data_IF_953615499276
#
_entry.id   IF_953615499276
#
_cell.length_a   1.000
_cell.length_b   1.000
_cell.length_c   1.000
_cell.angle_alpha   90.00
_cell.angle_beta   90.00
_cell.angle_gamma   90.00
#
_symmetry.space_group_name_H-M   'P 1'
#
loop_
_entity.id
_entity.type
_entity.pdbx_description
1 polymer ?
#
# COMPACT_ATOMS: atom_id res chain seq x y z
N UNK A 1 25.91 31.52 -58.68
CA UNK A 1 24.92 31.78 -57.14
C UNK A 1 25.61 30.60 -56.57
N UNK A 2 26.97 31.68 -55.61
CA UNK A 2 27.95 30.68 -54.67
C UNK A 2 26.54 30.59 -53.44
N UNK A 3 26.37 29.05 -53.00
CA UNK A 3 26.00 28.67 -51.94
C UNK A 3 26.97 28.03 -50.86
N UNK A 4 26.93 29.37 -49.99
CA UNK A 4 27.77 29.24 -48.66
C UNK A 4 26.64 28.28 -47.57
N UNK A 5 27.50 26.90 -47.80
CA UNK A 5 26.63 25.94 -47.09
C UNK A 5 27.59 26.25 -45.51
N UNK A 6 27.04 27.54 -44.46
CA UNK A 6 27.87 27.23 -43.57
C UNK A 6 27.25 25.97 -42.01
N UNK A 7 27.47 24.38 -42.40
CA UNK A 7 26.59 23.51 -42.38
C UNK A 7 28.01 23.37 -41.04
N UNK A 8 27.99 23.48 -40.03
CA UNK A 8 28.46 23.44 -38.47
C UNK A 8 28.54 21.64 -38.52
N UNK A 9 29.65 20.50 -38.46
CA UNK A 9 29.48 19.79 -38.30
C UNK A 9 29.10 19.63 -36.61
N UNK A 10 28.28 18.54 -36.19
CA UNK A 10 27.55 18.17 -34.72
C UNK A 10 28.78 17.90 -34.22
N UNK A 11 29.64 18.53 -33.17
CA UNK A 11 30.59 18.06 -31.88
C UNK A 11 30.25 17.09 -31.24
N UNK A 12 30.26 15.80 -31.29
CA UNK A 12 29.97 14.55 -31.33
C UNK A 12 30.68 14.29 -29.93
N UNK A 13 32.14 15.05 -30.00
CA UNK A 13 32.79 14.58 -28.51
C UNK A 13 31.98 15.47 -26.97
N UNK A 14 31.91 16.73 -27.58
CA UNK A 14 31.51 17.30 -26.69
C UNK A 14 30.17 16.99 -25.78
N UNK A 15 29.04 15.92 -26.77
CA UNK A 15 27.83 15.23 -26.72
C UNK A 15 28.29 14.10 -25.78
N UNK A 16 28.79 13.47 -25.92
CA UNK A 16 29.58 12.69 -25.39
C UNK A 16 29.91 12.32 -23.56
N UNK A 17 30.97 13.71 -24.02
CA UNK A 17 31.35 14.40 -22.79
C UNK A 17 30.19 14.47 -21.69
N UNK A 18 29.24 15.26 -22.08
CA UNK A 18 28.08 15.73 -21.32
C UNK A 18 27.88 14.59 -20.92
N UNK A 19 27.32 13.91 -22.25
CA UNK A 19 26.38 12.40 -21.64
C UNK A 19 27.17 11.83 -20.58
N UNK A 20 28.40 11.21 -20.47
CA UNK A 20 29.11 10.59 -19.22
C UNK A 20 29.25 11.53 -18.10
N UNK A 21 29.17 12.96 -17.98
CA UNK A 21 28.86 13.71 -16.69
C UNK A 21 27.59 13.06 -16.08
N UNK A 22 26.56 13.33 -16.94
CA UNK A 22 25.51 12.99 -16.45
C UNK A 22 25.40 11.82 -16.09
N UNK A 23 25.61 10.90 -17.01
CA UNK A 23 25.33 9.46 -15.54
C UNK A 23 26.42 9.12 -14.39
N UNK A 24 27.28 9.98 -14.46
CA UNK A 24 28.54 10.02 -13.29
C UNK A 24 27.28 10.53 -12.19
N UNK A 25 26.91 12.04 -12.60
CA UNK A 25 25.87 12.44 -11.14
C UNK A 25 25.00 11.99 -11.14
N UNK A 26 24.15 10.79 -12.05
CA UNK A 26 23.13 9.71 -11.49
C UNK A 26 23.65 9.02 -10.53
N UNK A 27 24.60 7.95 -10.94
CA UNK A 27 25.46 7.29 -9.96
C UNK A 27 25.98 7.51 -8.63
N UNK A 28 26.33 8.94 -8.49
CA UNK A 28 27.30 9.74 -7.22
C UNK A 28 25.69 10.18 -6.63
N UNK A 29 24.46 10.28 -7.04
CA UNK A 29 23.38 10.04 -5.66
C UNK A 29 22.74 9.13 -6.27
N UNK A 30 22.45 7.72 -6.55
CA UNK A 30 22.42 6.50 -5.87
C UNK A 30 23.01 5.91 -4.89
N UNK A 31 24.44 6.54 -5.01
CA UNK A 31 25.62 5.82 -4.27
C UNK A 31 25.83 6.68 -3.23
N UNK A 32 25.34 7.67 -3.23
CA UNK A 32 24.72 8.39 -1.50
C UNK A 32 23.47 8.42 -0.69
N UNK A 33 22.91 7.90 -1.77
CA UNK A 33 21.25 7.43 -0.83
C UNK A 33 20.65 6.43 -1.86
N UNK A 34 21.27 5.26 -1.29
CA UNK A 34 21.09 3.64 -1.68
C UNK A 34 19.08 3.72 -1.62
N UNK A 35 19.01 3.18 -3.06
CA UNK A 35 17.63 2.83 -2.93
C UNK A 35 17.31 2.45 -1.89
N UNK A 36 16.39 2.66 -1.12
CA UNK A 36 15.96 1.92 0.30
C UNK A 36 16.30 0.47 0.13
N UNK A 37 17.02 0.18 1.15
CA UNK A 37 17.50 -1.63 1.00
C UNK A 37 15.94 -2.29 1.56
N UNK A 38 16.14 -3.48 0.77
CA UNK A 38 14.73 -4.56 0.77
C UNK A 38 14.20 -4.30 2.77
N UNK A 39 15.34 -4.72 3.01
CA UNK A 39 15.11 -4.40 4.84
C UNK A 39 14.45 -3.33 5.05
N UNK A 40 14.94 -2.07 4.65
CA UNK A 40 13.99 -0.84 5.06
C UNK A 40 12.90 -0.65 4.61
N UNK A 41 12.24 -1.57 3.12
CA UNK A 41 11.13 -1.15 2.72
C UNK A 41 10.43 -2.44 3.19
N UNK A 42 10.92 -3.46 3.90
CA UNK A 42 10.16 -4.56 4.90
C UNK A 42 9.92 -3.80 6.05
N UNK A 43 10.40 -3.31 6.54
CA UNK A 43 10.14 -2.36 8.20
C UNK A 43 8.88 -1.56 7.72
N UNK A 44 9.54 -0.87 6.74
CA UNK A 44 8.08 0.41 6.30
C UNK A 44 6.92 -0.47 6.05
N UNK A 45 6.87 -1.71 4.87
CA UNK A 45 5.53 -2.15 5.10
C UNK A 45 4.70 -2.93 6.09
N UNK A 46 5.78 -3.13 7.16
CA UNK A 46 5.06 -4.28 7.81
C UNK A 46 4.53 -3.08 9.19
N UNK A 47 5.05 -1.69 9.37
CA UNK A 47 4.74 -0.85 9.93
C UNK A 47 3.48 -0.36 9.71
N UNK A 48 3.06 -0.11 8.19
CA UNK A 48 2.18 0.11 7.58
C UNK A 48 1.19 -0.88 7.74
N UNK A 49 1.37 -2.26 7.35
CA UNK A 49 0.63 -3.45 7.55
C UNK A 49 -0.09 -3.29 9.64
N UNK A 50 0.66 -2.58 10.17
CA UNK A 50 0.52 -2.94 11.71
C UNK A 50 -0.61 -1.94 11.81
N UNK A 51 -0.63 -1.08 11.57
CA UNK A 51 -1.46 0.09 11.61
C UNK A 51 -2.50 0.67 11.42
N UNK A 52 -2.50 -0.26 9.95
CA UNK A 52 -3.62 -0.40 9.13
C UNK A 52 -4.90 -1.90 9.96
N UNK A 53 -4.14 -2.64 10.36
CA UNK A 53 -4.87 -3.42 11.04
C UNK A 53 -5.55 -3.19 12.35
N UNK A 54 -4.81 -1.69 13.38
CA UNK A 54 -5.28 -1.61 14.68
C UNK A 54 -5.76 -0.64 14.18
N UNK A 55 -6.15 -0.23 13.22
CA UNK A 55 -7.02 1.13 12.45
C UNK A 55 -8.85 0.52 12.11
N UNK A 56 -8.48 -0.44 11.25
CA UNK A 56 -9.44 -1.55 11.27
C UNK A 56 -10.51 -1.96 12.00
N UNK A 57 -9.30 -2.73 13.27
CA UNK A 57 -10.14 -3.50 14.19
C UNK A 57 -10.43 -2.56 15.36
N UNK A 58 -10.08 -1.05 15.17
CA UNK A 58 -11.01 -0.39 15.65
C UNK A 58 -12.56 0.02 15.66
N UNK A 59 -12.02 0.42 14.09
CA UNK A 59 -13.32 0.53 13.49
C UNK A 59 -14.29 -0.69 13.40
N UNK A 60 -14.14 -1.63 13.19
CA UNK A 60 -15.11 -2.90 13.28
C UNK A 60 -15.68 -3.05 15.36
N UNK A 61 -14.80 -2.70 15.93
CA UNK A 61 -15.16 -2.53 17.41
C UNK A 61 -16.20 -1.67 18.15
N UNK A 62 -16.14 -0.43 17.06
CA UNK A 62 -17.12 0.84 16.85
C UNK A 62 -18.32 0.06 16.38
N UNK A 63 -18.54 -0.31 15.24
CA UNK A 63 -19.67 -1.35 14.59
C UNK A 63 -19.97 -2.20 15.50
N UNK A 64 -19.53 -2.94 15.95
CA UNK A 64 -19.80 -4.00 17.12
C UNK A 64 -20.94 -3.61 18.46
N UNK A 65 -19.98 -2.34 19.18
CA UNK A 65 -20.75 -1.86 19.75
C UNK A 65 -21.85 -0.85 19.73
N UNK A 66 -21.90 -0.30 19.01
CA UNK A 66 -23.19 0.02 18.11
C UNK A 66 -24.46 -0.94 18.29
N UNK A 67 -23.80 -2.12 17.94
CA UNK A 67 -25.03 -3.33 17.39
C UNK A 67 -25.54 -4.21 18.67
N UNK A 68 -24.40 -4.72 19.48
CA UNK A 68 -24.27 -5.69 20.41
C UNK A 68 -25.07 -6.08 21.21
N UNK A 69 -26.48 -5.15 21.01
CA UNK A 69 -28.03 -5.53 22.05
C UNK A 69 -28.65 -6.22 20.63
N UNK A 70 -28.50 -5.83 19.63
CA UNK A 70 -29.42 -6.57 18.32
C UNK A 70 -28.79 -7.66 18.22
N UNK A 71 -27.47 -8.08 18.10
CA UNK A 71 -26.79 -8.87 17.11
C UNK A 71 -27.50 -10.29 17.82
N UNK A 72 -27.49 -11.40 16.92
CA UNK A 72 -28.22 -12.40 16.64
C UNK A 72 -26.92 -13.51 16.78
N UNK A 73 -26.67 -14.49 18.25
CA UNK A 73 -25.43 -15.18 17.80
C UNK A 73 -25.90 -16.57 16.61
N UNK A 74 -24.53 -16.84 15.95
CA UNK A 74 -24.74 -17.78 15.18
C UNK A 74 -23.38 -18.51 15.44
N UNK A 75 -23.83 -19.75 14.84
CA UNK A 75 -23.05 -21.53 15.86
C UNK A 75 -22.59 -21.45 14.31
N UNK A 76 -21.37 -21.35 13.89
CA UNK A 76 -20.92 -22.47 12.45
C UNK A 76 -19.10 -22.79 12.88
N UNK A 77 -19.58 -24.29 12.90
CA UNK A 77 -18.36 -25.39 13.13
C UNK A 77 -17.43 -25.04 14.19
N UNK A 78 -18.15 -24.49 15.25
CA UNK A 78 -16.74 -24.23 16.34
C UNK A 78 -16.34 -22.84 16.28
N UNK A 79 -16.81 -22.15 15.87
CA UNK A 79 -16.46 -20.68 16.07
C UNK A 79 -18.13 -19.83 16.49
N UNK A 80 -17.67 -19.16 17.23
CA UNK A 80 -18.78 -18.20 18.17
C UNK A 80 -18.95 -17.10 17.00
N UNK A 81 -19.92 -16.87 15.85
CA UNK A 81 -20.42 -15.48 16.09
C UNK A 81 -21.20 -14.82 16.36
N UNK A 82 -21.66 -13.61 16.07
CA UNK A 82 -22.65 -12.95 16.25
C UNK A 82 -23.18 -11.70 14.73
N UNK A 83 -24.60 -11.64 14.46
CA UNK A 83 -24.66 -11.28 13.05
C UNK A 83 -25.93 -10.16 13.17
N UNK A 84 -26.06 -9.28 12.88
CA UNK A 84 -27.30 -8.68 12.43
C UNK A 84 -27.97 -8.70 10.80
N UNK A 85 -28.28 -7.72 10.12
CA UNK A 85 -28.82 -7.18 9.07
C UNK A 85 -27.89 -7.11 7.96
N UNK A 86 -26.87 -6.62 8.56
CA UNK A 86 -25.58 -5.74 7.89
C UNK A 86 -24.02 -6.14 8.04
N UNK A 87 -24.38 -7.01 9.38
CA UNK A 87 -22.81 -7.42 9.38
C UNK A 87 -22.87 -8.45 9.92
N UNK A 88 -21.78 -9.31 10.07
CA UNK A 88 -20.95 -10.32 10.79
C UNK A 88 -20.14 -10.21 11.69
N UNK A 89 -20.01 -10.82 12.51
CA UNK A 89 -18.59 -10.82 13.94
C UNK A 89 -18.66 -12.05 14.20
N UNK A 90 -17.07 -12.04 14.33
CA UNK A 90 -16.75 -13.80 14.54
C UNK A 90 -15.37 -13.46 15.88
N UNK A 91 -15.69 -14.11 16.69
CA UNK A 91 -14.92 -14.12 18.15
C UNK A 91 -14.12 -15.41 18.31
N UNK A 92 -12.84 -15.66 18.36
CA UNK A 92 -11.88 -16.52 18.92
C UNK A 92 -11.41 -16.07 20.53
N UNK A 93 -11.77 -16.86 20.96
CA UNK A 93 -11.18 -16.65 22.73
C UNK A 93 -11.57 -15.25 23.43
N UNK A 94 -12.61 -14.72 23.19
CA UNK A 94 -13.28 -13.28 23.48
C UNK A 94 -12.86 -12.22 22.55
N UNK A 95 -11.84 -12.83 21.48
CA UNK A 95 -11.56 -11.58 20.42
C UNK A 95 -11.92 -11.29 19.49
N UNK A 96 -12.33 -10.44 18.94
CA UNK A 96 -13.28 -10.04 17.34
C UNK A 96 -12.31 -10.16 16.87
N UNK A 97 -11.66 -11.58 15.53
CA UNK A 97 -11.18 -12.00 15.24
C UNK A 97 -11.25 -11.35 13.54
N UNK A 98 -12.85 -11.16 13.41
CA UNK A 98 -13.32 -10.83 11.98
C UNK A 98 -14.56 -10.00 12.23
N UNK A 99 -14.83 -8.93 11.38
CA UNK A 99 -15.84 -8.16 11.20
C UNK A 99 -16.39 -7.88 9.60
N UNK A 100 -17.03 -8.25 9.08
CA UNK A 100 -17.57 -7.90 7.70
C UNK A 100 -18.97 -7.44 7.58
N UNK A 101 -18.52 -6.21 6.96
CA UNK A 101 -20.04 -6.16 5.89
C UNK A 101 -20.99 -7.12 5.10
N UNK A 102 -22.06 -7.38 5.37
CA UNK A 102 -22.91 -8.45 4.39
C UNK A 102 -23.03 -7.24 3.17
N UNK A 103 -23.11 -8.24 2.33
CA UNK A 103 -23.06 -7.48 0.68
C UNK A 103 -24.99 -7.73 0.69
N UNK A 104 -25.32 -6.99 0.47
CA UNK A 104 -27.10 -7.17 -0.25
C UNK A 104 -27.30 -6.54 -1.28
N UNK A 105 -26.99 -8.34 -2.07
CA UNK A 105 -27.44 -8.21 -3.47
C UNK A 105 -28.52 -7.75 -4.04
N UNK A 106 -28.83 -6.82 -4.36
CA UNK A 106 -30.41 -6.82 -4.66
C UNK A 106 -30.14 -7.50 -6.20
N UNK A 107 -31.53 -8.25 -6.30
CA UNK A 107 -31.72 -9.40 -7.21
C UNK A 107 -32.92 -8.76 -7.41
#
# INVERSE_FOLDING_TARGET
MVLNNNFKEPDYEKKFLYFNLFYFFIFSILNANPLKNEAELQKFRNKVDKVIKEELKNDYKKEYLKRKDNLKKIENSGAIGFEDEDFIFQFEDNTLTLASKKIKINS
#
